data_IF_223109090938
#
_entry.id   IF_223109090938
#
_cell.length_a   1.000
_cell.length_b   1.000
_cell.length_c   1.000
_cell.angle_alpha   90.00
_cell.angle_beta   90.00
_cell.angle_gamma   90.00
#
_symmetry.space_group_name_H-M   'P 1'
#
loop_
_entity.id
_entity.type
_entity.pdbx_description
1 polymer ?
#
# COMPACT_ATOMS: atom_id res chain seq x y z
N UNK A 1 -20.21 16.36 -15.20
CA UNK A 1 -19.79 16.61 -14.26
C UNK A 1 -19.49 15.53 -13.72
N UNK A 2 -20.19 14.10 -13.75
CA UNK A 2 -19.74 12.66 -12.95
C UNK A 2 -18.51 12.58 -12.87
N UNK A 3 -18.08 12.55 -14.33
CA UNK A 3 -16.59 11.68 -14.91
C UNK A 3 -15.49 12.20 -14.17
N UNK A 4 -15.23 13.68 -13.79
CA UNK A 4 -13.81 13.62 -13.24
C UNK A 4 -13.93 13.39 -11.84
N UNK A 5 -14.72 13.23 -11.11
CA UNK A 5 -14.56 12.75 -9.61
C UNK A 5 -14.62 11.02 -9.54
N UNK A 6 -15.05 10.42 -10.50
CA UNK A 6 -14.70 8.83 -10.79
C UNK A 6 -12.76 8.80 -10.66
N UNK A 7 -12.74 9.69 -12.32
CA UNK A 7 -11.17 9.45 -12.52
C UNK A 7 -10.18 9.79 -11.65
N UNK A 8 -10.71 10.96 -10.75
CA UNK A 8 -9.86 11.73 -9.70
C UNK A 8 -10.05 10.44 -7.97
N UNK A 9 -10.97 9.57 -8.20
CA UNK A 9 -11.09 8.58 -7.21
C UNK A 9 -10.20 7.45 -8.03
N UNK A 10 -10.25 6.87 -8.89
CA UNK A 10 -9.50 5.91 -9.17
C UNK A 10 -8.24 6.20 -9.41
N UNK A 11 -7.46 7.72 -10.02
CA UNK A 11 -6.11 7.74 -9.61
C UNK A 11 -5.69 7.66 -8.07
N UNK A 12 -6.36 8.06 -7.62
CA UNK A 12 -5.82 7.79 -5.81
C UNK A 12 -6.32 6.11 -5.22
N UNK A 13 -7.25 5.91 -5.77
CA UNK A 13 -6.52 4.37 -5.39
C UNK A 13 -6.00 3.40 -5.89
N UNK A 14 -5.03 4.09 -7.07
CA UNK A 14 -4.10 3.62 -7.94
C UNK A 14 -2.57 4.14 -7.33
N UNK A 15 -2.53 4.89 -6.90
CA UNK A 15 -1.75 5.89 -6.00
C UNK A 15 -1.39 4.89 -4.78
N UNK A 16 -3.04 4.81 -3.73
CA UNK A 16 -2.62 3.92 -2.51
C UNK A 16 -2.23 2.62 -2.85
N UNK A 17 -2.53 2.00 -3.85
CA UNK A 17 -2.18 0.42 -4.57
C UNK A 17 -0.49 0.59 -4.86
N UNK A 18 -0.24 1.55 -5.11
CA UNK A 18 1.42 2.03 -5.13
C UNK A 18 2.03 1.75 -4.37
N UNK A 19 1.93 2.61 -3.06
CA UNK A 19 2.29 2.78 -2.06
C UNK A 19 2.17 1.57 -1.72
N UNK A 20 1.06 0.73 -0.91
CA UNK A 20 1.00 -0.59 -0.43
C UNK A 20 2.23 -1.38 -1.15
N UNK A 21 1.89 -1.71 -2.39
CA UNK A 21 3.05 -2.51 -2.97
C UNK A 21 4.85 -1.80 -2.47
N UNK A 22 4.83 -0.93 -2.57
CA UNK A 22 6.12 -0.20 -2.04
C UNK A 22 6.58 -0.63 -1.16
N UNK A 23 5.23 -0.44 0.19
CA UNK A 23 5.82 -1.27 1.53
C UNK A 23 5.90 -2.40 1.87
N UNK A 24 5.12 -3.75 0.84
CA UNK A 24 5.55 -4.97 0.35
C UNK A 24 6.60 -5.05 0.06
N UNK A 25 7.55 -4.67 -1.29
CA UNK A 25 8.88 -4.85 -1.44
C UNK A 25 9.94 -4.29 -0.67
N UNK A 26 9.77 -2.95 0.09
CA UNK A 26 10.73 -2.98 0.97
C UNK A 26 10.74 -3.62 2.17
N UNK A 27 9.59 -4.31 2.95
CA UNK A 27 9.67 -5.53 3.84
C UNK A 27 10.68 -6.35 3.21
N UNK A 28 10.23 -7.22 2.18
CA UNK A 28 10.84 -8.46 1.67
C UNK A 28 12.25 -7.78 1.94
N UNK A 29 12.41 -6.97 1.20
CA UNK A 29 14.23 -6.41 0.56
C UNK A 29 14.74 -6.31 2.32
N UNK A 30 14.19 -5.98 3.11
CA UNK A 30 14.70 -5.53 4.78
C UNK A 30 14.88 -7.03 5.57
N UNK A 31 13.62 -7.83 5.06
CA UNK A 31 14.13 -9.25 5.13
C UNK A 31 15.09 -9.63 4.39
N UNK A 32 15.29 -9.63 3.37
CA UNK A 32 16.47 -10.42 2.68
C UNK A 32 17.71 -10.13 3.34
N UNK A 33 17.98 -8.60 3.87
CA UNK A 33 18.89 -8.28 4.47
C UNK A 33 19.23 -8.67 6.18
N UNK A 34 18.46 -9.09 6.44
CA UNK A 34 18.28 -9.67 7.73
C UNK A 34 18.19 -11.21 7.63
N UNK A 35 18.11 -11.70 6.77
CA UNK A 35 18.26 -13.16 6.37
C UNK A 35 17.13 -13.83 6.88
N UNK A 36 16.19 -12.73 6.84
CA UNK A 36 14.46 -13.48 7.39
C UNK A 36 13.68 -13.36 6.50
N UNK A 37 13.56 -13.63 5.12
CA UNK A 37 13.07 -13.09 3.98
C UNK A 37 11.44 -13.17 4.19
N UNK A 38 11.38 -14.28 5.09
CA UNK A 38 9.56 -14.61 5.67
C UNK A 38 8.89 -13.82 6.94
N UNK A 39 9.85 -13.22 7.34
CA UNK A 39 9.47 -12.42 8.32
C UNK A 39 9.18 -10.97 8.19
N UNK A 40 9.81 -10.56 7.25
CA UNK A 40 10.25 -9.29 6.40
C UNK A 40 9.07 -9.46 4.96
N UNK A 41 8.48 -10.33 4.42
CA UNK A 41 7.61 -10.51 3.42
C UNK A 41 6.16 -10.29 4.28
N UNK A 42 5.92 -10.78 5.33
CA UNK A 42 5.02 -10.95 6.13
C UNK A 42 4.09 -9.33 6.87
N UNK A 43 5.44 -8.71 7.20
CA UNK A 43 5.33 -7.57 8.17
C UNK A 43 4.89 -6.37 6.56
N UNK A 44 5.80 -7.11 5.36
CA UNK A 44 5.70 -6.10 4.54
C UNK A 44 4.22 -5.86 4.08
N UNK A 45 3.70 -7.30 3.55
CA UNK A 45 2.46 -7.00 2.68
C UNK A 45 1.68 -6.93 4.53
N UNK A 46 1.62 -7.40 5.60
CA UNK A 46 0.80 -6.32 6.52
C UNK A 46 0.43 -4.99 6.54
N UNK A 47 1.86 -4.35 6.53
CA UNK A 47 2.16 -3.11 6.77
C UNK A 47 1.22 -2.14 5.71
N UNK A 48 1.72 -3.32 4.15
CA UNK A 48 1.06 -2.91 2.98
C UNK A 48 -0.64 -2.45 3.30
N UNK A 49 -0.93 -3.52 3.62
CA UNK A 49 -3.09 -3.45 3.21
C UNK A 49 -2.71 -2.76 4.83
N UNK A 50 -2.25 -2.21 5.78
CA UNK A 50 -2.49 -1.10 6.74
C UNK A 50 -2.75 0.11 5.94
N UNK A 51 -1.56 0.47 5.49
CA UNK A 51 -1.21 1.92 4.53
C UNK A 51 -2.34 2.10 3.60
N UNK A 52 -2.68 1.16 2.68
CA UNK A 52 -3.63 1.17 2.09
C UNK A 52 -5.10 1.24 2.63
N UNK A 53 -5.36 0.70 3.68
CA UNK A 53 -6.87 1.14 4.64
C UNK A 53 -6.66 2.34 5.20
N UNK A 54 -5.74 2.74 5.93
CA UNK A 54 -5.65 4.07 6.16
C UNK A 54 -6.04 5.09 4.93
N UNK A 55 -4.80 5.37 4.17
CA UNK A 55 -5.26 5.88 2.66
C UNK A 55 -6.90 6.36 2.56
N UNK A 56 -7.42 4.92 1.98
CA UNK A 56 -8.95 5.00 2.34
C UNK A 56 -9.80 5.70 3.35
N UNK A 57 -9.14 5.15 4.47
CA UNK A 57 -10.33 6.00 5.71
C UNK A 57 -10.08 7.15 5.68
N UNK A 58 -8.63 7.56 5.24
CA UNK A 58 -8.50 9.32 5.62
C UNK A 58 -9.49 10.33 4.39
N UNK A 59 -10.26 9.47 3.45
CA UNK A 59 -11.22 10.63 2.30
C UNK A 59 -12.75 9.78 2.94
N UNK A 60 -12.58 8.99 3.39
CA UNK A 60 -14.57 8.71 4.12
C UNK A 60 -14.56 9.43 5.28
N UNK A 61 -13.70 9.94 5.90
CA UNK A 61 -13.89 10.97 7.53
C UNK A 61 -14.10 12.52 6.67
#
# INVERSE_FOLDING_TARGET
>A
MVNILEEHERAYYERAAVAAAGVSVLGLGIGMILNKAGAGAVCGAGLGLIFRALVIRRERG
#
